data_IF_196585320432
#
_entry.id   IF_196585320432
#
_cell.length_a   1.000
_cell.length_b   1.000
_cell.length_c   1.000
_cell.angle_alpha   90.00
_cell.angle_beta   90.00
_cell.angle_gamma   90.00
#
_symmetry.space_group_name_H-M   'P 1'
#
loop_
_entity.id
_entity.type
_entity.pdbx_description
1 polymer ?
#
# COMPACT_ATOMS: atom_id res chain seq x y z
N UNK A 1 -41.93 -15.66 -95.61
CA UNK A 1 -40.45 -15.24 -94.56
C UNK A 1 -39.85 -14.11 -94.99
N UNK A 2 -40.97 -13.12 -96.20
CA UNK A 2 -40.31 -11.74 -96.61
C UNK A 2 -40.46 -10.67 -95.36
N UNK A 3 -41.40 -10.85 -94.44
CA UNK A 3 -42.04 -9.87 -93.66
C UNK A 3 -41.26 -9.58 -92.82
N UNK A 4 -40.41 -10.58 -92.38
CA UNK A 4 -39.29 -10.34 -91.19
C UNK A 4 -38.25 -10.04 -91.57
N UNK A 5 -38.01 -10.32 -92.93
CA UNK A 5 -36.30 -9.62 -93.49
C UNK A 5 -36.64 -8.12 -93.67
N UNK A 6 -37.79 -7.17 -93.72
CA UNK A 6 -37.46 -6.08 -93.97
C UNK A 6 -37.76 -5.42 -92.61
N UNK A 7 -38.09 -6.12 -91.54
CA UNK A 7 -38.26 -5.04 -90.43
C UNK A 7 -36.52 -5.54 -89.95
N UNK A 8 -35.90 -6.44 -90.06
CA UNK A 8 -34.66 -6.60 -89.54
C UNK A 8 -33.65 -5.27 -90.29
N UNK A 9 -33.62 -5.26 -91.40
CA UNK A 9 -33.42 -4.33 -92.20
C UNK A 9 -33.48 -2.47 -91.89
N UNK A 10 -34.66 -2.43 -91.06
CA UNK A 10 -34.96 -1.45 -90.63
C UNK A 10 -34.15 -1.04 -89.14
N UNK A 11 -34.30 -2.12 -88.52
CA UNK A 11 -33.55 -2.09 -87.04
C UNK A 11 -31.77 -2.14 -87.62
N UNK A 12 -31.24 -2.30 -88.56
CA UNK A 12 -29.56 -1.90 -88.40
C UNK A 12 -29.51 -0.83 -89.27
N UNK A 13 -30.66 0.17 -89.82
CA UNK A 13 -30.47 1.86 -90.72
C UNK A 13 -30.02 2.77 -89.31
N UNK A 14 -28.89 2.18 -88.75
CA UNK A 14 -28.87 3.30 -87.43
C UNK A 14 -27.25 3.96 -88.38
N UNK A 15 -27.80 5.57 -88.68
CA UNK A 15 -27.01 5.56 -89.18
C UNK A 15 -25.25 5.87 -88.27
N UNK A 16 -24.26 5.43 -88.95
CA UNK A 16 -22.79 5.42 -88.69
C UNK A 16 -22.40 6.49 -88.20
N UNK A 17 -22.09 6.47 -86.75
CA UNK A 17 -21.54 7.62 -86.04
C UNK A 17 -20.46 8.04 -86.83
N UNK A 18 -20.73 9.73 -86.74
CA UNK A 18 -19.72 10.54 -87.67
C UNK A 18 -18.15 10.40 -86.82
N UNK A 19 -17.24 10.16 -87.07
CA UNK A 19 -15.85 10.33 -86.78
C UNK A 19 -15.59 11.44 -85.48
N UNK A 20 -16.17 12.41 -86.18
CA UNK A 20 -16.23 13.23 -84.81
C UNK A 20 -16.87 13.34 -83.34
N UNK A 21 -17.96 12.47 -83.52
CA UNK A 21 -18.62 12.16 -82.48
C UNK A 21 -17.97 11.12 -81.73
N UNK A 22 -17.54 10.04 -81.86
CA UNK A 22 -16.84 8.90 -81.77
C UNK A 22 -15.51 9.93 -81.14
N UNK A 23 -14.90 11.00 -81.44
CA UNK A 23 -13.86 11.32 -80.66
C UNK A 23 -13.79 11.95 -79.76
N UNK A 24 -15.05 12.76 -79.57
CA UNK A 24 -15.61 13.83 -78.63
C UNK A 24 -15.82 13.09 -77.66
N UNK A 25 -16.39 11.73 -77.66
CA UNK A 25 -17.16 10.39 -76.76
C UNK A 25 -15.88 10.09 -75.97
N UNK A 26 -14.68 9.55 -77.09
CA UNK A 26 -13.69 9.17 -76.44
C UNK A 26 -12.96 10.28 -75.22
N UNK A 27 -12.88 11.71 -75.45
CA UNK A 27 -12.40 12.61 -75.10
C UNK A 27 -13.83 12.93 -73.86
N UNK A 28 -14.69 12.83 -73.80
CA UNK A 28 -15.78 13.07 -72.46
C UNK A 28 -15.27 12.06 -71.81
N UNK A 29 -15.44 11.06 -71.80
CA UNK A 29 -14.90 9.35 -71.28
C UNK A 29 -13.55 9.37 -70.74
N UNK A 30 -12.51 9.47 -71.25
CA UNK A 30 -11.49 10.00 -70.79
C UNK A 30 -11.13 10.78 -69.59
N UNK A 31 -11.82 12.21 -69.95
CA UNK A 31 -12.11 13.31 -68.82
C UNK A 31 -13.33 12.90 -67.12
N UNK A 32 -14.14 12.41 -67.74
CA UNK A 32 -14.68 11.72 -66.54
C UNK A 32 -14.05 10.46 -65.76
N UNK A 33 -13.02 9.85 -66.08
CA UNK A 33 -13.00 8.94 -66.33
C UNK A 33 -11.68 9.39 -64.95
N UNK A 34 -10.68 9.86 -65.99
CA UNK A 34 -9.87 11.02 -64.85
C UNK A 34 -10.26 11.94 -63.44
N UNK A 35 -11.50 12.48 -63.89
CA UNK A 35 -11.80 13.41 -62.18
C UNK A 35 -12.20 12.20 -61.56
N UNK A 36 -12.66 10.67 -62.00
CA UNK A 36 -13.29 9.73 -60.83
C UNK A 36 -12.05 9.49 -60.34
N UNK A 37 -11.09 9.44 -61.13
CA UNK A 37 -9.56 8.64 -59.96
C UNK A 37 -9.14 9.70 -59.28
N UNK A 38 -8.83 11.00 -59.63
CA UNK A 38 -8.74 12.23 -58.78
C UNK A 38 -9.61 12.47 -57.96
N UNK A 39 -11.30 12.56 -57.78
CA UNK A 39 -11.75 12.07 -56.71
C UNK A 39 -11.96 11.04 -55.79
N UNK A 40 -11.32 10.18 -56.06
CA UNK A 40 -11.25 8.70 -55.04
C UNK A 40 -10.23 8.97 -54.47
N UNK A 41 -8.83 9.25 -55.32
CA UNK A 41 -7.63 9.09 -54.66
C UNK A 41 -7.51 10.12 -53.79
N UNK A 42 -8.05 11.76 -53.70
CA UNK A 42 -8.25 12.54 -52.89
C UNK A 42 -8.96 12.30 -51.32
N UNK A 43 -9.67 11.70 -51.82
CA UNK A 43 -11.13 11.18 -50.75
C UNK A 43 -10.56 10.28 -49.99
N UNK A 44 -8.90 9.11 -50.73
CA UNK A 44 -8.77 8.21 -49.54
C UNK A 44 -7.69 8.56 -49.23
N UNK A 45 -6.98 9.40 -49.46
CA UNK A 45 -5.88 10.31 -49.04
C UNK A 45 -6.45 11.07 -47.38
N UNK A 46 -7.73 11.46 -47.66
CA UNK A 46 -8.49 12.19 -46.24
C UNK A 46 -9.23 11.68 -45.45
N UNK A 47 -9.49 9.89 -45.79
CA UNK A 47 -9.56 9.38 -44.87
C UNK A 47 -8.60 8.64 -43.85
N UNK A 48 -7.43 8.05 -44.20
CA UNK A 48 -6.56 8.26 -43.62
C UNK A 48 -5.65 9.34 -42.76
N UNK A 49 -6.04 10.13 -43.21
CA UNK A 49 -5.48 11.33 -42.68
C UNK A 49 -6.25 11.19 -41.17
N UNK A 50 -8.01 11.50 -41.37
CA UNK A 50 -8.29 11.91 -40.54
C UNK A 50 -8.82 10.32 -39.38
N UNK A 51 -8.37 9.47 -39.55
CA UNK A 51 -8.38 7.93 -39.31
C UNK A 51 -7.30 7.85 -38.47
N UNK A 52 -5.68 8.40 -39.22
CA UNK A 52 -4.73 8.28 -37.92
C UNK A 52 -4.55 9.50 -36.64
N UNK A 53 -5.23 10.72 -37.63
CA UNK A 53 -5.49 11.46 -35.97
C UNK A 53 -6.48 11.01 -35.30
N UNK A 54 -7.55 10.42 -35.12
CA UNK A 54 -8.31 10.06 -34.57
C UNK A 54 -7.70 8.93 -33.85
N UNK A 55 -7.23 8.12 -34.24
CA UNK A 55 -5.95 7.23 -33.34
C UNK A 55 -5.02 7.52 -32.67
N UNK A 56 -4.79 8.48 -32.88
CA UNK A 56 -3.42 8.85 -32.32
C UNK A 56 -3.96 10.40 -30.79
N UNK A 57 -5.41 10.95 -30.75
CA UNK A 57 -6.23 11.06 -29.85
C UNK A 57 -7.09 10.15 -29.02
N UNK A 58 -7.18 8.90 -29.55
CA UNK A 58 -7.31 7.95 -28.81
C UNK A 58 -6.27 7.67 -28.09
N UNK A 59 -5.46 7.20 -28.83
CA UNK A 59 -4.11 6.86 -27.87
C UNK A 59 -3.57 8.03 -27.03
N UNK A 60 -3.82 8.78 -26.56
CA UNK A 60 -3.49 10.06 -26.15
C UNK A 60 -4.33 10.54 -25.01
N UNK A 61 -5.73 10.22 -25.17
CA UNK A 61 -6.83 9.79 -23.91
C UNK A 61 -6.53 8.38 -22.97
N UNK A 62 -6.28 7.59 -23.92
CA UNK A 62 -5.94 6.14 -23.49
C UNK A 62 -4.59 6.36 -22.06
N UNK A 63 -4.02 7.29 -22.29
CA UNK A 63 -2.34 7.24 -22.34
C UNK A 63 -2.87 8.17 -20.47
N UNK A 64 -3.82 9.21 -21.06
CA UNK A 64 -3.44 10.39 -19.78
C UNK A 64 -4.74 9.13 -19.11
N UNK A 65 -5.52 8.30 -19.29
CA UNK A 65 -6.62 7.39 -18.85
C UNK A 65 -5.96 6.78 -17.43
N UNK A 66 -4.61 5.95 -18.22
CA UNK A 66 -3.70 5.08 -17.40
C UNK A 66 -2.67 6.16 -16.66
N UNK A 67 -2.23 7.31 -17.08
CA UNK A 67 -1.81 8.02 -16.18
C UNK A 67 -2.14 8.38 -14.88
N UNK A 68 -3.70 8.31 -14.99
CA UNK A 68 -4.50 8.88 -13.99
C UNK A 68 -4.65 8.06 -13.28
N UNK A 69 -4.50 6.74 -13.22
CA UNK A 69 -4.89 5.66 -12.42
C UNK A 69 -3.36 5.19 -11.67
N UNK A 70 -2.40 5.17 -12.85
CA UNK A 70 -1.31 5.11 -11.97
C UNK A 70 -0.89 5.96 -11.10
N UNK A 71 -0.78 6.84 -11.04
CA UNK A 71 -1.06 8.30 -10.45
C UNK A 71 -1.36 7.96 -8.80
N UNK A 72 -2.97 7.55 -9.00
CA UNK A 72 -3.44 7.32 -7.50
C UNK A 72 -2.79 5.86 -6.63
N UNK A 73 -2.12 5.25 -7.82
CA UNK A 73 -1.77 4.59 -6.39
C UNK A 73 -0.10 4.18 -6.67
N UNK A 74 0.88 4.92 -6.72
CA UNK A 74 2.28 4.72 -7.79
C UNK A 74 2.84 6.44 -7.27
N UNK A 75 1.88 7.44 -7.20
CA UNK A 75 1.98 8.79 -7.08
C UNK A 75 3.67 9.09 -6.72
N UNK A 76 4.14 8.41 -5.91
CA UNK A 76 5.85 8.81 -5.14
C UNK A 76 6.93 8.41 -6.32
N UNK A 77 6.21 7.25 -6.64
CA UNK A 77 7.32 6.13 -8.03
C UNK A 77 7.40 7.20 -9.54
N UNK A 78 5.92 7.88 -9.29
CA UNK A 78 6.02 8.31 -10.95
C UNK A 78 7.37 9.72 -10.86
N UNK A 79 8.64 9.37 -11.68
CA UNK A 79 9.68 10.20 -12.00
C UNK A 79 9.72 10.48 -13.13
N UNK A 80 10.87 11.05 -13.76
CA UNK A 80 11.16 11.15 -14.89
C UNK A 80 12.23 9.46 -15.07
N UNK A 81 12.33 9.84 -16.66
CA UNK A 81 13.11 8.27 -16.80
C UNK A 81 13.03 6.98 -16.05
N UNK A 82 11.93 7.23 -14.86
CA UNK A 82 11.45 5.74 -14.10
C UNK A 82 10.65 4.90 -14.66
N UNK A 83 9.59 5.92 -15.30
CA UNK A 83 8.06 5.91 -15.19
C UNK A 83 8.02 6.42 -17.02
N UNK A 84 7.42 5.13 -18.17
CA UNK A 84 6.96 5.49 -19.34
C UNK A 84 6.63 4.13 -19.91
N UNK A 85 5.79 4.64 -21.03
CA UNK A 85 5.20 2.73 -21.08
C UNK A 85 5.50 1.88 -21.71
N UNK A 86 7.01 1.36 -21.28
CA UNK A 86 7.66 0.13 -21.49
C UNK A 86 7.23 -0.65 -20.64
N UNK A 87 7.60 -1.87 -20.75
CA UNK A 87 7.96 -3.28 -19.66
C UNK A 87 8.27 -2.78 -18.81
N UNK A 88 8.16 -3.73 -17.32
CA UNK A 88 8.60 -3.69 -16.50
C UNK A 88 8.84 -1.67 -15.75
N UNK A 89 8.19 -1.09 -16.22
CA UNK A 89 8.29 0.08 -15.69
C UNK A 89 7.61 -0.18 -13.99
N UNK A 90 7.73 0.58 -12.45
CA UNK A 90 7.86 0.54 -11.82
C UNK A 90 6.13 1.04 -11.07
N UNK A 91 5.84 1.91 -11.77
CA UNK A 91 4.53 2.87 -11.71
C UNK A 91 2.90 2.35 -12.20
N UNK A 92 3.35 0.98 -13.07
CA UNK A 92 2.09 0.42 -13.77
C UNK A 92 1.52 0.86 -14.47
N UNK A 93 2.21 1.33 -15.72
CA UNK A 93 1.62 2.04 -17.03
C UNK A 93 1.99 0.70 -17.93
N UNK A 94 0.51 0.41 -18.57
CA UNK A 94 0.32 -0.38 -19.33
C UNK A 94 1.30 -0.55 -20.46
N UNK A 95 2.24 -1.31 -20.77
CA UNK A 95 3.31 -1.55 -21.51
C UNK A 95 3.14 -1.67 -22.89
N UNK A 96 1.91 -2.23 -23.40
CA UNK A 96 0.98 -2.52 -24.36
C UNK A 96 -0.20 -1.45 -24.67
N UNK A 97 0.06 -0.62 -24.55
CA UNK A 97 -0.55 0.76 -24.66
C UNK A 97 -0.76 0.81 -26.23
N UNK A 98 0.20 0.65 -27.02
CA UNK A 98 0.18 0.26 -28.31
C UNK A 98 -0.13 -0.29 -29.08
N UNK A 99 -0.68 -2.08 -29.17
CA UNK A 99 -1.15 -2.93 -28.86
C UNK A 99 -2.25 -2.66 -30.15
N UNK A 100 -2.11 -3.30 -31.31
CA UNK A 100 -3.32 -3.12 -31.92
C UNK A 100 -3.21 -1.97 -32.77
N UNK A 101 -2.23 -0.39 -32.95
CA UNK A 101 -1.61 0.34 -33.83
C UNK A 101 -1.12 -0.13 -34.39
N UNK A 102 -0.20 0.56 -35.74
CA UNK A 102 0.80 0.27 -36.38
C UNK A 102 1.96 0.62 -35.57
N UNK A 103 3.18 -0.14 -36.52
CA UNK A 103 4.30 -0.04 -35.66
C UNK A 103 4.91 1.64 -35.32
N UNK A 104 4.81 2.53 -36.19
CA UNK A 104 5.24 4.29 -36.80
C UNK A 104 4.48 4.59 -34.68
N UNK A 105 3.78 4.39 -34.53
CA UNK A 105 3.10 4.75 -32.82
C UNK A 105 4.02 4.89 -32.14
N UNK A 106 4.52 5.58 -31.07
CA UNK A 106 5.10 5.66 -29.86
C UNK A 106 4.32 6.59 -29.07
N UNK A 107 4.40 6.50 -27.62
CA UNK A 107 4.17 7.12 -26.84
C UNK A 107 5.26 7.25 -25.77
N UNK A 108 5.58 8.60 -25.43
CA UNK A 108 6.61 8.76 -24.81
C UNK A 108 5.98 10.03 -23.25
N UNK A 109 6.35 9.44 -21.97
CA UNK A 109 6.34 10.26 -20.69
C UNK A 109 7.64 11.17 -20.26
N UNK A 110 7.13 12.33 -20.03
CA UNK A 110 7.94 13.34 -19.23
C UNK A 110 8.02 13.70 -17.93
N UNK A 111 8.11 13.28 -16.88
CA UNK A 111 7.76 13.86 -15.62
C UNK A 111 8.96 15.33 -15.09
N UNK A 112 7.57 15.94 -14.80
CA UNK A 112 8.69 17.05 -14.34
C UNK A 112 8.01 17.43 -12.81
N UNK A 113 8.92 17.60 -11.64
CA UNK A 113 8.07 18.20 -10.67
C UNK A 113 8.10 19.57 -10.69
N UNK A 114 6.77 20.34 -10.09
CA UNK A 114 6.66 21.55 -9.45
C UNK A 114 5.94 22.20 -8.71
N UNK A 115 7.06 23.19 -8.31
CA UNK A 115 7.32 24.24 -6.86
C UNK A 115 6.68 23.30 -5.94
N UNK A 116 6.42 22.07 -5.46
CA UNK A 116 6.10 21.67 -4.40
C UNK A 116 6.19 19.38 -4.48
N UNK A 117 6.41 19.02 -3.24
CA UNK A 117 5.72 17.69 -3.46
C UNK A 117 4.69 17.27 -3.60
N UNK A 118 3.49 17.73 -3.70
CA UNK A 118 2.36 17.85 -3.81
C UNK A 118 1.82 17.49 -5.16
N UNK A 119 2.70 18.19 -6.18
CA UNK A 119 2.10 18.33 -7.77
C UNK A 119 3.57 17.92 -8.32
N UNK A 120 2.84 17.01 -9.34
CA UNK A 120 3.37 16.70 -10.86
C UNK A 120 3.20 16.82 -12.17
N UNK A 121 4.13 17.58 -13.14
CA UNK A 121 3.16 17.84 -13.92
C UNK A 121 4.12 17.02 -15.43
N UNK A 122 2.90 16.17 -15.82
CA UNK A 122 3.43 15.06 -16.94
C UNK A 122 2.96 15.78 -18.42
N UNK A 123 4.02 15.68 -19.11
CA UNK A 123 3.88 15.64 -20.73
C UNK A 123 4.05 14.44 -21.23
N UNK A 124 2.50 14.33 -21.84
CA UNK A 124 2.51 12.77 -22.63
C UNK A 124 3.18 13.30 -24.34
N UNK A 125 3.51 12.90 -24.96
CA UNK A 125 3.52 13.14 -26.66
C UNK A 125 3.33 11.50 -27.53
N UNK A 126 2.28 11.65 -27.76
CA UNK A 126 2.13 10.43 -29.18
C UNK A 126 2.89 10.92 -30.14
N UNK A 127 3.74 10.08 -30.84
CA UNK A 127 4.33 10.20 -31.99
C UNK A 127 3.86 9.19 -32.94
N UNK A 128 3.73 9.63 -34.35
CA UNK A 128 3.04 8.79 -35.80
C UNK A 128 3.68 9.38 -36.96
N UNK A 129 3.75 8.29 -37.65
CA UNK A 129 4.16 8.76 -39.11
C UNK A 129 2.68 8.79 -40.09
N UNK A 130 3.23 9.87 -41.03
CA UNK A 130 1.76 9.88 -41.89
C UNK A 130 2.60 10.40 -43.29
N UNK A 131 1.99 9.19 -44.17
CA UNK A 131 2.74 9.72 -45.94
C UNK A 131 4.63 9.74 -45.84
N UNK A 132 5.10 9.69 -44.70
CA UNK A 132 7.14 9.68 -44.42
C UNK A 132 7.29 11.26 -43.73
N UNK A 133 6.00 11.87 -43.23
CA UNK A 133 6.10 12.81 -42.36
C UNK A 133 5.85 12.32 -40.65
N UNK A 134 6.99 12.90 -39.85
CA UNK A 134 6.73 12.58 -38.73
C UNK A 134 5.69 13.86 -38.31
N UNK A 135 4.89 13.16 -37.30
CA UNK A 135 3.71 13.89 -36.80
C UNK A 135 3.55 13.77 -35.25
N UNK A 136 3.33 14.61 -34.07
CA UNK A 136 3.51 14.32 -32.67
C UNK A 136 2.33 15.50 -31.91
N UNK A 137 1.61 14.72 -31.18
CA UNK A 137 0.25 15.73 -30.46
C UNK A 137 1.22 15.70 -29.20
N UNK A 138 1.16 16.98 -28.26
CA UNK A 138 1.97 16.44 -27.00
C UNK A 138 0.53 17.15 -25.87
N UNK A 139 0.30 17.11 -24.66
CA UNK A 139 -0.47 16.87 -23.69
C UNK A 139 0.36 17.08 -22.19
N UNK A 140 -0.55 18.37 -21.96
CA UNK A 140 0.26 18.21 -20.26
C UNK A 140 -1.21 18.00 -19.17
N UNK A 141 -0.69 16.85 -18.21
CA UNK A 141 -1.44 16.55 -17.29
C UNK A 141 -1.26 17.34 -15.88
N UNK A 142 -1.46 17.73 -15.40
CA UNK A 142 -1.23 18.20 -13.90
C UNK A 142 -1.82 17.13 -12.66
N UNK A 143 -1.26 16.47 -11.99
CA UNK A 143 -1.66 15.37 -11.41
C UNK A 143 -0.55 15.53 -9.90
N UNK A 144 -2.08 15.88 -9.01
CA UNK A 144 -2.26 16.43 -7.40
C UNK A 144 -2.03 15.05 -6.80
N UNK A 145 -0.76 14.65 -6.04
CA UNK A 145 -1.24 13.74 -4.67
C UNK A 145 -2.46 12.97 -4.16
N UNK A 146 -3.21 12.25 -4.58
CA UNK A 146 -4.02 11.91 -4.04
C UNK A 146 -4.40 12.33 -2.24
N UNK A 147 -5.75 12.08 -2.35
CA UNK A 147 -6.10 12.75 -0.70
C UNK A 147 -5.17 10.95 0.00
N UNK A 148 -4.64 11.61 1.08
CA UNK A 148 -4.86 10.24 2.12
C UNK A 148 -5.91 9.56 2.07
N UNK A 149 -6.05 8.67 2.32
CA UNK A 149 -7.39 7.79 3.14
C UNK A 149 -7.35 8.29 4.54
N UNK A 150 -8.42 8.56 4.57
CA UNK A 150 -8.65 9.20 5.97
C UNK A 150 -8.27 7.88 7.07
N UNK A 151 -7.43 8.11 8.10
CA UNK A 151 -6.87 7.59 8.99
C UNK A 151 -8.09 6.51 9.72
N UNK A 152 -8.22 5.54 10.04
CA UNK A 152 -8.85 4.42 11.19
C UNK A 152 -8.06 4.37 12.72
N UNK A 153 -9.06 3.73 13.10
CA UNK A 153 -8.05 3.57 14.55
C UNK A 153 -8.66 2.30 15.55
N UNK A 154 -7.66 1.80 15.97
CA UNK A 154 -8.06 0.37 16.53
C UNK A 154 -8.09 1.04 18.25
N UNK A 155 -9.24 0.44 19.19
CA UNK A 155 -9.42 0.58 20.58
C UNK A 155 -10.20 -0.48 21.28
N UNK A 156 -9.74 -0.66 22.83
CA UNK A 156 -10.36 -1.84 22.98
C UNK A 156 -10.03 -1.87 24.65
N UNK A 157 -10.14 -3.65 25.43
CA UNK A 157 -9.19 -3.32 26.39
C UNK A 157 -8.72 -4.52 26.19
N UNK A 158 -7.82 -4.37 27.46
CA UNK A 158 -6.53 -5.57 27.85
C UNK A 158 -6.89 -6.03 29.01
N UNK A 159 -7.18 -7.30 29.52
CA UNK A 159 -7.55 -8.28 31.39
C UNK A 159 -5.94 -8.68 30.90
N UNK A 160 -6.15 -9.40 32.15
CA UNK A 160 -5.26 -10.25 32.56
C UNK A 160 -5.77 -11.67 33.31
N UNK A 161 -5.46 -12.76 33.27
CA UNK A 161 -6.05 -14.10 33.38
C UNK A 161 -6.21 -13.95 35.18
N UNK A 162 -5.47 -13.05 36.16
CA UNK A 162 -5.23 -13.05 37.43
C UNK A 162 -6.87 -11.73 37.76
N UNK A 163 -6.89 -10.93 36.79
CA UNK A 163 -7.21 -9.88 37.73
C UNK A 163 -8.48 -10.10 37.77
N UNK A 164 -9.76 -10.75 37.81
CA UNK A 164 -10.84 -10.90 37.29
C UNK A 164 -11.82 -10.36 36.48
N UNK A 165 -11.40 -10.21 36.04
CA UNK A 165 -11.99 -9.36 34.48
C UNK A 165 -11.66 -7.65 34.68
N UNK A 166 -11.02 -7.39 35.56
CA UNK A 166 -10.13 -5.75 35.82
C UNK A 166 -9.25 -5.95 34.53
N UNK A 167 -9.43 -4.58 33.79
CA UNK A 167 -8.39 -3.82 32.89
C UNK A 167 -6.67 -3.86 33.37
N UNK A 168 -6.08 -3.95 32.54
CA UNK A 168 -4.50 -4.46 32.65
C UNK A 168 -4.24 -3.10 32.87
N UNK A 169 -3.10 -2.13 33.03
CA UNK A 169 -2.30 -0.53 33.07
C UNK A 169 -0.98 -1.30 32.88
N UNK A 170 -0.17 -0.27 31.93
CA UNK A 170 0.96 -0.83 31.58
C UNK A 170 1.66 -2.00 30.51
N UNK A 171 0.23 -1.64 29.88
CA UNK A 171 0.45 -3.02 28.74
C UNK A 171 1.28 -2.08 27.27
N UNK A 172 2.52 -2.34 27.16
CA UNK A 172 2.69 -2.30 25.68
C UNK A 172 2.62 -2.63 24.31
N UNK A 173 1.57 -2.00 23.58
CA UNK A 173 0.76 -2.81 22.46
C UNK A 173 1.78 -2.23 21.41
N UNK A 174 1.80 -3.21 20.65
CA UNK A 174 2.11 -2.88 19.16
C UNK A 174 1.49 -3.50 18.06
N UNK A 175 1.21 -2.60 17.25
CA UNK A 175 0.68 -2.69 15.72
C UNK A 175 2.07 -2.64 14.46
N UNK A 176 1.83 -3.80 14.06
CA UNK A 176 2.84 -3.82 12.96
C UNK A 176 2.51 -4.08 11.68
N UNK A 177 2.59 -2.97 10.56
CA UNK A 177 1.72 -3.78 9.32
C UNK A 177 2.03 -5.09 8.66
N UNK A 178 1.09 -5.56 7.89
CA UNK A 178 1.76 -6.88 7.92
C UNK A 178 1.94 -7.18 6.57
N UNK A 179 2.12 -6.00 5.70
CA UNK A 179 3.11 -5.75 4.63
C UNK A 179 4.40 -5.97 4.63
N UNK A 180 4.61 -5.58 5.72
CA UNK A 180 6.50 -4.91 5.95
C UNK A 180 6.53 -3.58 5.97
N UNK A 181 5.54 -2.97 6.01
CA UNK A 181 5.71 -0.97 5.94
C UNK A 181 6.49 -0.75 7.31
N UNK A 182 7.22 0.22 7.11
CA UNK A 182 7.86 0.70 8.24
C UNK A 182 7.06 1.52 9.30
N UNK A 183 5.67 1.93 9.15
CA UNK A 183 4.39 2.45 9.67
C UNK A 183 4.54 1.49 11.37
N UNK A 184 5.22 1.29 12.10
CA UNK A 184 5.01 0.73 13.47
C UNK A 184 4.47 2.10 14.48
N UNK A 185 3.29 1.62 14.91
CA UNK A 185 2.85 1.99 16.23
C UNK A 185 2.52 1.65 17.29
N UNK A 186 3.28 2.41 18.13
CA UNK A 186 3.12 1.52 19.58
C UNK A 186 2.74 2.70 20.42
N UNK A 187 1.59 1.89 21.30
CA UNK A 187 1.26 2.86 22.98
C UNK A 187 1.48 1.84 24.12
N UNK A 188 1.98 2.65 25.10
CA UNK A 188 1.45 2.04 26.61
C UNK A 188 -0.31 2.56 27.14
N UNK A 189 -0.74 1.08 27.49
CA UNK A 189 -1.67 1.44 28.48
C UNK A 189 -1.70 2.41 29.65
N UNK A 190 -2.82 3.43 29.51
CA UNK A 190 -2.51 4.65 30.69
C UNK A 190 -2.60 3.32 32.05
N UNK A 191 -2.50 4.30 32.99
CA UNK A 191 -2.00 3.38 34.45
C UNK A 191 -3.69 3.65 35.20
N UNK A 192 -4.38 4.63 34.45
CA UNK A 192 -5.83 4.82 35.06
C UNK A 192 -6.86 4.50 34.00
N UNK A 193 -7.89 4.39 33.96
CA UNK A 193 -8.69 3.10 32.58
C UNK A 193 -9.10 4.52 32.63
N UNK A 194 -9.14 4.94 31.10
CA UNK A 194 -10.17 6.03 30.12
C UNK A 194 -11.06 5.71 30.18
N UNK A 195 -12.22 6.41 30.30
CA UNK A 195 -13.73 6.67 29.77
C UNK A 195 -13.57 7.25 28.50
N UNK A 196 -14.13 6.93 27.77
CA UNK A 196 -14.60 7.77 26.41
C UNK A 196 -15.33 9.29 27.25
N UNK A 197 -14.73 10.21 25.81
CA UNK A 197 -14.99 11.55 26.03
C UNK A 197 -15.85 11.90 25.78
N UNK A 198 -17.36 11.04 24.64
CA UNK A 198 -18.26 11.30 24.42
C UNK A 198 -19.55 10.74 25.28
N UNK A 199 -19.37 10.23 26.70
CA UNK A 199 -19.93 9.88 27.67
C UNK A 199 -21.22 8.92 27.75
N UNK A 200 -20.63 8.04 26.59
CA UNK A 200 -21.44 6.78 26.37
C UNK A 200 -20.70 5.58 26.86
N UNK A 201 -20.83 4.56 27.84
CA UNK A 201 -20.60 3.63 28.88
C UNK A 201 -19.69 2.62 27.99
N UNK A 202 -18.49 2.99 26.99
CA UNK A 202 -17.64 2.05 26.57
C UNK A 202 -16.20 1.85 27.52
N UNK A 203 -16.41 1.01 27.98
CA UNK A 203 -14.74 0.76 28.79
C UNK A 203 -13.93 0.30 28.07
N UNK A 204 -13.10 1.74 27.52
CA UNK A 204 -11.50 1.17 26.66
C UNK A 204 -10.31 1.88 27.54
N UNK A 205 -9.50 1.00 27.63
CA UNK A 205 -8.05 1.16 28.46
C UNK A 205 -7.40 1.11 27.76
N UNK A 206 -7.30 1.27 26.18
CA UNK A 206 -6.42 1.53 25.17
C UNK A 206 -6.53 1.75 24.07
N UNK A 207 -6.18 3.11 23.18
CA UNK A 207 -6.68 3.83 21.96
C UNK A 207 -5.50 4.47 21.20
N UNK A 208 -5.63 3.92 20.39
CA UNK A 208 -4.45 4.05 18.88
C UNK A 208 -4.56 5.68 18.78
N UNK A 209 -6.11 6.69 18.73
CA UNK A 209 -5.83 8.14 18.70
C UNK A 209 -4.63 8.63 19.43
N UNK A 210 -3.93 9.33 18.79
CA UNK A 210 -2.45 10.24 19.11
C UNK A 210 -3.21 11.35 20.35
N UNK A 211 -3.08 11.65 21.25
CA UNK A 211 -3.30 12.93 22.48
C UNK A 211 -4.20 13.98 21.79
N UNK A 212 -4.18 13.96 20.68
CA UNK A 212 -4.38 15.30 20.04
C UNK A 212 -5.75 14.97 18.93
N UNK A 213 -6.28 13.71 19.22
CA UNK A 213 -8.43 14.11 18.17
C UNK A 213 -7.55 13.92 16.40
N UNK A 214 -6.96 12.98 15.86
CA UNK A 214 -6.77 12.39 15.06
C UNK A 214 -6.38 11.22 14.68
N UNK A 215 -7.37 10.38 13.91
CA UNK A 215 -7.35 9.05 13.61
C UNK A 215 -5.96 8.87 13.07
N UNK A 216 -5.30 7.83 13.88
CA UNK A 216 -3.95 7.72 13.54
C UNK A 216 -3.24 6.31 12.92
N UNK A 217 -4.00 5.53 12.44
CA UNK A 217 -3.82 4.55 11.64
C UNK A 217 -4.12 4.80 10.30
N UNK A 218 -3.28 4.81 9.61
CA UNK A 218 -3.37 4.62 7.62
C UNK A 218 -4.57 3.15 7.52
N UNK A 219 -5.45 2.84 6.46
CA UNK A 219 -5.98 1.63 6.56
C UNK A 219 -5.31 0.63 5.55
N UNK A 220 -5.32 -0.52 6.25
CA UNK A 220 -4.76 -1.62 5.88
C UNK A 220 -4.67 -3.04 7.42
N UNK A 221 -3.76 -3.70 6.42
CA UNK A 221 -3.34 -4.95 7.33
C UNK A 221 -2.55 -5.00 8.90
N UNK A 222 -2.75 -4.96 10.22
CA UNK A 222 -1.51 -5.00 10.97
C UNK A 222 -2.08 -6.44 11.86
N UNK A 223 -0.62 -6.39 12.67
CA UNK A 223 -0.21 -7.66 13.18
C UNK A 223 -0.39 -6.96 15.08
N UNK A 224 -1.66 -7.31 15.61
CA UNK A 224 -1.44 -6.60 17.14
C UNK A 224 -0.31 -7.55 17.94
N UNK A 225 0.56 -7.09 18.68
CA UNK A 225 1.33 -7.77 19.69
C UNK A 225 1.39 -7.26 20.63
N UNK A 226 1.24 -7.52 22.13
CA UNK A 226 0.88 -7.11 23.46
C UNK A 226 1.86 -7.57 24.61
N UNK A 227 3.01 -6.73 24.98
CA UNK A 227 3.78 -7.00 26.36
C UNK A 227 3.72 -6.48 27.57
N UNK A 228 4.05 -7.12 28.79
CA UNK A 228 4.22 -6.93 29.81
C UNK A 228 5.21 -7.65 30.92
N UNK A 229 5.59 -6.97 31.55
CA UNK A 229 6.10 -7.72 33.40
C UNK A 229 4.97 -8.51 33.49
N UNK A 230 5.57 -9.52 34.06
CA UNK A 230 4.65 -10.78 34.90
C UNK A 230 4.15 -11.51 33.64
N UNK A 231 3.83 -11.28 32.38
CA UNK A 231 2.45 -11.92 31.63
C UNK A 231 3.47 -12.24 30.14
N UNK A 232 2.59 -13.71 29.33
CA UNK A 232 3.33 -14.04 28.19
C UNK A 232 2.68 -12.92 27.35
N UNK A 233 3.81 -12.74 26.81
CA UNK A 233 3.63 -11.97 25.08
C UNK A 233 2.33 -12.15 24.43
N UNK A 234 1.95 -11.50 24.42
CA UNK A 234 0.40 -11.78 23.59
C UNK A 234 0.13 -11.35 22.14
N UNK A 235 0.64 -12.41 20.69
CA UNK A 235 -0.40 -11.85 19.64
C UNK A 235 -1.68 -12.40 19.28
N UNK A 236 -2.63 -11.53 18.74
CA UNK A 236 -3.99 -11.73 18.20
C UNK A 236 -3.54 -12.93 16.82
N UNK A 237 -4.41 -13.67 17.10
CA UNK A 237 -4.17 -14.68 16.08
C UNK A 237 -5.02 -14.62 15.01
N UNK A 238 -5.39 -13.33 14.33
CA UNK A 238 -5.92 -12.94 13.37
C UNK A 238 -5.60 -11.61 13.07
N UNK A 239 -4.83 -10.75 11.54
CA UNK A 239 -4.87 -9.83 11.45
C UNK A 239 -5.96 -8.78 11.64
N UNK A 240 -5.63 -7.37 12.23
CA UNK A 240 -6.43 -6.68 12.49
C UNK A 240 -6.44 -5.45 11.30
N UNK A 241 -8.00 -5.75 10.57
CA UNK A 241 -8.29 -4.80 9.41
C UNK A 241 -8.85 -3.82 9.90
N UNK A 242 -7.59 -2.63 9.62
CA UNK A 242 -8.08 -1.08 10.03
C UNK A 242 -8.57 -0.50 8.09
N UNK A 243 -9.93 -0.29 8.34
CA UNK A 243 -10.81 0.28 7.38
C UNK A 243 -10.34 1.72 7.58
N UNK A 244 -10.57 3.01 6.21
CA UNK A 244 -10.61 4.18 7.06
C UNK A 244 -12.23 4.87 7.76
N UNK A 245 -11.73 5.89 8.24
CA UNK A 245 -12.55 6.64 9.15
C UNK A 245 -13.67 5.59 10.01
N UNK A 246 -12.78 4.72 9.94
CA UNK A 246 -13.51 3.50 10.74
C UNK A 246 -12.90 3.34 12.77
N UNK A 247 -13.31 3.00 13.75
CA UNK A 247 -13.04 2.55 14.65
C UNK A 247 -13.27 0.65 15.07
N UNK A 248 -12.13 -0.02 15.03
CA UNK A 248 -12.23 -1.15 15.24
C UNK A 248 -11.81 -1.88 16.84
N UNK A 249 -12.92 -2.38 17.08
CA UNK A 249 -12.96 -2.73 18.40
C UNK A 249 -12.64 -4.63 18.78
N UNK A 250 -10.96 -3.84 19.79
CA UNK A 250 -10.70 -5.50 20.11
C UNK A 250 -10.25 -5.89 21.31
N UNK A 251 -11.01 -6.68 22.21
CA UNK A 251 -11.01 -6.74 23.62
C UNK A 251 -9.70 -8.01 23.71
N UNK A 252 -8.70 -8.42 24.29
CA UNK A 252 -7.69 -9.45 24.74
C UNK A 252 -7.33 -9.99 26.18
N UNK A 253 -7.51 -10.70 26.25
CA UNK A 253 -6.82 -11.24 28.22
C UNK A 253 -5.07 -11.79 27.35
N UNK A 254 -4.12 -11.50 28.40
CA UNK A 254 -3.06 -11.94 28.96
C UNK A 254 -3.11 -12.72 29.83
N UNK A 255 -2.40 -13.75 29.71
CA UNK A 255 -1.79 -14.84 30.44
C UNK A 255 -0.81 -14.18 31.48
N UNK A 256 -0.68 -14.63 32.68
CA UNK A 256 0.16 -14.48 33.82
C UNK A 256 1.53 -15.53 33.37
N UNK A 257 2.62 -14.90 33.42
CA UNK A 257 3.84 -16.18 33.44
C UNK A 257 3.51 -16.75 34.85
N UNK A 258 3.23 -18.02 34.85
CA UNK A 258 3.26 -18.65 35.73
C UNK A 258 4.31 -19.26 36.33
N UNK A 259 5.56 -18.61 37.26
CA UNK A 259 6.23 -19.45 38.07
C UNK A 259 6.01 -20.07 38.80
N UNK A 260 5.37 -21.60 38.61
CA UNK A 260 5.14 -22.08 39.74
C UNK A 260 5.31 -21.87 41.21
N UNK A 261 4.62 -22.26 41.88
CA UNK A 261 5.24 -21.46 43.81
C UNK A 261 6.30 -22.31 43.53
N UNK A 262 7.18 -21.61 44.57
CA UNK A 262 8.47 -23.07 44.86
C UNK A 262 7.82 -24.06 45.65
N UNK A 263 8.71 -25.19 45.53
CA UNK A 263 8.06 -26.56 45.57
C UNK A 263 9.17 -26.85 46.49
N UNK A 264 9.75 -27.04 48.17
CA UNK A 264 10.36 -27.57 48.19
C UNK A 264 11.05 -29.09 47.91
N UNK A 265 11.92 -29.25 47.55
CA UNK A 265 12.07 -31.22 46.83
C UNK A 265 12.55 -31.40 45.33
N UNK A 266 12.81 -30.13 44.91
CA UNK A 266 12.96 -30.14 43.68
C UNK A 266 14.62 -30.28 43.46
N UNK A 267 15.16 -30.13 44.55
CA UNK A 267 16.74 -30.16 44.59
C UNK A 267 17.30 -28.42 43.88
N UNK A 268 16.73 -27.87 43.47
CA UNK A 268 17.49 -26.66 43.65
C UNK A 268 16.61 -24.90 44.68
N UNK A 269 17.77 -24.67 44.29
CA UNK A 269 17.27 -23.58 45.99
C UNK A 269 16.98 -22.30 44.80
N UNK A 270 15.37 -21.88 44.47
CA UNK A 270 15.05 -21.24 43.20
C UNK A 270 14.67 -19.25 44.14
N UNK A 271 14.40 -18.53 43.62
CA UNK A 271 13.88 -17.33 43.87
C UNK A 271 12.93 -17.79 44.77
N UNK A 272 12.88 -17.34 45.76
CA UNK A 272 11.43 -17.62 47.00
C UNK A 272 11.73 -18.13 47.75
N UNK A 273 12.92 -19.06 47.35
CA UNK A 273 13.10 -20.36 48.85
C UNK A 273 14.15 -19.96 49.36
N UNK A 274 14.42 -20.27 50.63
CA UNK A 274 15.29 -20.00 51.52
C UNK A 274 15.36 -20.91 52.64
N UNK A 275 16.92 -21.18 53.26
CA UNK A 275 17.44 -21.79 54.07
C UNK A 275 15.99 -22.09 55.47
N UNK A 276 15.63 -21.26 55.66
CA UNK A 276 14.16 -21.04 56.75
C UNK A 276 12.64 -21.50 56.00
N UNK A 277 12.59 -21.63 54.92
CA UNK A 277 11.47 -21.85 53.86
C UNK A 277 11.62 -23.44 53.34
N UNK A 278 12.63 -23.84 52.55
CA UNK A 278 12.97 -24.66 51.79
C UNK A 278 14.15 -25.40 52.32
N UNK A 279 14.53 -26.19 53.46
CA UNK A 279 16.12 -25.95 54.11
C UNK A 279 16.59 -27.58 52.91
N UNK A 280 15.52 -28.58 52.32
CA UNK A 280 15.85 -29.22 51.82
C UNK A 280 16.40 -28.92 50.26
N UNK A 281 16.18 -28.08 49.71
CA UNK A 281 16.93 -27.32 48.66
C UNK A 281 17.76 -26.40 48.42
N UNK A 282 17.63 -25.88 49.69
CA UNK A 282 18.84 -24.27 49.75
C UNK A 282 19.47 -24.64 50.84
N UNK A 283 19.89 -25.64 51.62
CA UNK A 283 20.65 -26.22 52.64
C UNK A 283 20.13 -25.92 53.98
N UNK A 284 20.87 -26.25 54.83
CA UNK A 284 21.20 -25.87 56.18
C UNK A 284 21.07 -24.66 56.80
N UNK A 285 20.20 -23.40 57.86
CA UNK A 285 20.72 -22.11 57.35
C UNK A 285 21.89 -22.53 58.46
N UNK A 286 22.93 -21.36 58.18
CA UNK A 286 23.73 -21.50 59.10
C UNK A 286 23.02 -21.62 60.44
N UNK A 287 24.33 -21.54 61.90
CA UNK A 287 23.70 -21.47 63.19
C UNK A 287 23.72 -20.54 63.66
N UNK A 288 22.22 -20.57 64.19
CA UNK A 288 22.89 -18.74 65.00
C UNK A 288 24.07 -18.21 65.39
N UNK A 289 23.83 -17.17 65.61
CA UNK A 289 25.04 -16.83 66.28
C UNK A 289 25.40 -17.05 67.75
N UNK A 290 26.57 -17.90 68.22
CA UNK A 290 26.53 -17.90 69.94
C UNK A 290 27.09 -17.05 70.37
N UNK A 291 26.83 -16.08 70.68
CA UNK A 291 28.01 -15.12 71.83
C UNK A 291 27.37 -15.62 73.52
N UNK A 292 28.93 -15.54 74.12
CA UNK A 292 29.26 -15.73 75.24
C UNK A 292 30.04 -17.30 75.27
N UNK A 293 30.83 -17.44 74.40
CA UNK A 293 31.53 -18.92 74.04
C UNK A 293 33.06 -18.64 74.68
N UNK A 294 33.17 -17.12 74.74
CA UNK A 294 34.73 -16.45 74.60
C UNK A 294 35.78 -17.08 73.50
N UNK A 295 35.17 -17.41 72.54
CA UNK A 295 36.33 -16.97 71.47
C UNK A 295 35.64 -16.07 70.36
N UNK A 296 36.19 -15.04 69.82
CA UNK A 296 35.50 -14.38 68.52
C UNK A 296 35.24 -15.35 66.87
N UNK A 297 34.03 -15.94 66.38
CA UNK A 297 34.18 -16.81 65.29
C UNK A 297 34.06 -15.94 64.25
N UNK A 298 33.92 -16.59 63.33
CA UNK A 298 33.78 -15.49 62.21
C UNK A 298 32.84 -15.29 61.65
N UNK A 299 31.79 -15.04 62.48
CA UNK A 299 29.93 -14.17 61.75
C UNK A 299 29.92 -13.48 63.06
N UNK A 300 30.52 -13.74 64.02
CA UNK A 300 30.91 -12.11 65.23
C UNK A 300 32.01 -11.64 65.24
N UNK A 301 31.06 -10.12 65.57
CA UNK A 301 32.21 -9.09 65.70
C UNK A 301 32.12 -8.66 66.88
N UNK A 302 32.72 -7.20 67.02
CA UNK A 302 32.74 -6.21 68.08
C UNK A 302 31.83 -5.37 68.19
N UNK A 303 30.84 -5.37 66.73
CA UNK A 303 29.16 -4.61 67.20
C UNK A 303 28.67 -5.74 67.65
N UNK A 304 28.10 -7.00 67.99
CA UNK A 304 27.61 -7.76 67.30
C UNK A 304 27.65 -9.22 68.29
N UNK A 305 28.82 -9.10 68.97
CA UNK A 305 29.33 -10.09 70.15
C UNK A 305 30.55 -9.67 71.40
N UNK A 306 29.99 -8.63 71.53
CA UNK A 306 31.29 -7.85 71.99
C UNK A 306 31.79 -8.91 73.80
N UNK A 307 31.06 -9.50 74.08
CA UNK A 307 31.87 -10.47 74.71
C UNK A 307 32.76 -11.27 74.60
N UNK A 308 32.57 -12.06 73.54
CA UNK A 308 33.64 -12.60 72.54
C UNK A 308 34.35 -11.95 71.40
N UNK A 309 34.37 -10.77 71.31
CA UNK A 309 35.36 -10.28 70.28
C UNK A 309 35.47 -8.88 70.85
N UNK A 310 35.57 -8.43 72.21
CA UNK A 310 35.84 -7.50 72.65
C UNK A 310 35.14 -6.13 72.43
N UNK A 311 35.27 -5.24 72.83
CA UNK A 311 34.89 -3.81 72.41
C UNK A 311 35.41 -3.10 70.63
N UNK A 312 34.37 -2.68 69.70
CA UNK A 312 34.75 -1.83 68.65
C UNK A 312 35.66 -0.78 69.28
N UNK A 313 36.85 -1.14 68.98
CA UNK A 313 38.15 0.11 69.35
C UNK A 313 38.43 0.60 68.21
N UNK A 314 37.09 1.75 67.42
CA UNK A 314 37.18 2.29 66.20
C UNK A 314 38.47 3.18 66.24
N UNK A 315 38.94 3.03 65.40
CA UNK A 315 39.97 4.37 64.95
C UNK A 315 39.57 5.30 64.03
#
# INVERSE_FOLDING_TARGET
MDSKMKMIRKLFSRDAFSLVEVLVSIVIVGLISSMGWFAVSSYTQSEMVTRNRVLAVNLMQKSQEDLRAAAQTFFDQLEDNTCDFISGNPCGLDPNITTGLPLDYSVNLTITREASAELKRALITVNWSEFGAAHSINTIVFLARPPEPVPGNVIGRVRGSNTGGNALSLVTIRLTPSDGSSDITTITTPEWLHTNLDGTTRMINYDYSGTTGRFSLKPGSYILTAQRSGYSNYTHPTQVNVSSNQETIIDFTMTVVFSPPPVCGNGVCQSGESCVTCPVDCGPCPPPRVCGNGSCEGRENCENCENDCGICSGL
#
